data_IF_405283872543
#
_entry.id   IF_405283872543
#
_cell.length_a   1.000
_cell.length_b   1.000
_cell.length_c   1.000
_cell.angle_alpha   90.00
_cell.angle_beta   90.00
_cell.angle_gamma   90.00
#
_symmetry.space_group_name_H-M   'P 1'
#
loop_
_entity.id
_entity.type
_entity.pdbx_description
1 polymer ?
#
# COMPACT_ATOMS: atom_id res chain seq x y z
N UNK A 1 -13.06 -49.64 -17.00
CA UNK A 1 -14.50 -48.48 -16.68
C UNK A 1 -13.84 -47.56 -16.09
N UNK A 2 -13.57 -46.43 -16.45
CA UNK A 2 -13.21 -45.34 -15.52
C UNK A 2 -14.25 -44.78 -14.08
N UNK A 3 -14.44 -45.26 -13.03
CA UNK A 3 -14.94 -44.53 -12.44
C UNK A 3 -15.12 -43.23 -12.47
N UNK A 4 -16.40 -42.30 -12.79
CA UNK A 4 -16.85 -41.08 -12.78
C UNK A 4 -16.17 -39.92 -11.34
N UNK A 5 -15.64 -39.16 -11.63
CA UNK A 5 -15.18 -38.21 -10.97
C UNK A 5 -16.88 -37.93 -9.62
N UNK A 6 -16.00 -38.15 -7.99
CA UNK A 6 -16.81 -38.16 -7.35
C UNK A 6 -17.64 -36.47 -8.14
N UNK A 7 -18.78 -36.40 -8.03
CA UNK A 7 -19.40 -35.47 -8.55
C UNK A 7 -20.33 -34.58 -6.87
N UNK A 8 -19.90 -35.01 -6.34
CA UNK A 8 -19.97 -34.55 -4.27
C UNK A 8 -19.40 -33.39 -4.39
N UNK A 9 -18.05 -33.19 -4.63
CA UNK A 9 -17.27 -31.93 -4.08
C UNK A 9 -18.09 -30.78 -5.22
N UNK A 10 -18.87 -30.82 -6.21
CA UNK A 10 -19.67 -29.96 -6.95
C UNK A 10 -20.82 -29.18 -6.44
N UNK A 11 -21.18 -29.81 -4.99
CA UNK A 11 -22.47 -29.33 -4.33
C UNK A 11 -22.39 -28.05 -3.80
N UNK A 12 -23.00 -26.97 -4.45
CA UNK A 12 -22.80 -25.83 -3.51
C UNK A 12 -23.14 -25.64 -2.09
N UNK A 13 -22.15 -25.32 -1.17
CA UNK A 13 -22.92 -25.71 0.25
C UNK A 13 -23.93 -24.69 0.57
N UNK A 14 -24.46 -25.47 1.01
CA UNK A 14 -26.17 -24.82 1.51
C UNK A 14 -26.29 -23.60 2.07
N UNK A 15 -24.95 -22.50 2.32
CA UNK A 15 -25.27 -21.40 3.11
C UNK A 15 -24.76 -20.04 2.22
N UNK A 16 -25.30 -18.99 2.43
CA UNK A 16 -24.50 -17.79 1.84
C UNK A 16 -23.49 -18.12 1.82
N UNK A 17 -22.87 -18.10 0.24
CA UNK A 17 -21.31 -17.86 0.09
C UNK A 17 -20.40 -16.81 1.25
N UNK A 18 -19.24 -17.44 1.40
CA UNK A 18 -18.65 -16.86 2.13
C UNK A 18 -17.98 -15.16 1.20
N UNK A 19 -18.72 -14.10 1.93
CA UNK A 19 -18.10 -12.59 0.94
C UNK A 19 -16.32 -12.79 0.59
N UNK A 20 -16.61 -12.38 0.01
CA UNK A 20 -14.78 -11.80 -0.63
C UNK A 20 -14.46 -10.25 0.12
N UNK A 21 -13.14 -10.17 0.24
CA UNK A 21 -12.45 -9.39 0.92
C UNK A 21 -13.34 -8.13 0.52
N UNK A 22 -13.61 -8.02 -0.40
CA UNK A 22 -13.91 -6.39 -1.33
C UNK A 22 -15.09 -6.14 -1.23
N UNK A 23 -15.92 -7.15 -1.27
CA UNK A 23 -17.47 -6.78 -0.84
C UNK A 23 -17.61 -5.88 0.34
N UNK A 24 -16.87 -6.11 1.71
CA UNK A 24 -17.12 -5.75 2.90
C UNK A 24 -15.95 -4.62 3.18
N UNK A 25 -15.03 -5.06 2.46
CA UNK A 25 -13.92 -3.55 2.32
C UNK A 25 -13.01 -3.75 1.54
N UNK A 26 -12.64 -2.05 0.70
CA UNK A 26 -11.45 -2.03 -0.27
C UNK A 26 -10.84 -0.97 0.28
N UNK A 27 -9.60 -0.91 0.23
CA UNK A 27 -8.90 0.55 0.71
C UNK A 27 -8.33 1.51 -0.40
N UNK A 28 -9.50 2.11 -0.85
CA UNK A 28 -10.05 3.05 -2.54
C UNK A 28 -8.99 4.33 -2.31
N UNK A 29 -8.99 4.57 -0.85
CA UNK A 29 -7.92 6.09 -0.70
C UNK A 29 -6.37 5.61 -1.32
N UNK A 30 -6.05 4.41 -0.81
CA UNK A 30 -4.29 4.00 -0.44
C UNK A 30 -4.06 3.78 -2.50
N UNK A 31 -5.35 2.45 -2.60
CA UNK A 31 -5.17 2.53 -4.19
C UNK A 31 -4.89 3.21 -5.38
N UNK A 32 -5.92 4.66 -4.86
CA UNK A 32 -6.13 5.30 -5.66
C UNK A 32 -5.00 6.21 -5.77
N UNK A 33 -3.96 6.62 -4.71
CA UNK A 33 -2.83 7.45 -4.76
C UNK A 33 -1.93 6.51 -5.59
N UNK A 34 -1.88 5.39 -5.30
CA UNK A 34 -0.77 4.17 -6.08
C UNK A 34 -1.01 4.14 -7.50
N UNK A 35 -2.36 3.77 -7.99
CA UNK A 35 -2.95 4.31 -9.10
C UNK A 35 -2.44 5.19 -10.07
N UNK A 36 -2.51 6.50 -9.44
CA UNK A 36 -2.32 7.16 -9.68
C UNK A 36 -0.44 7.86 -9.83
N UNK A 37 0.15 7.19 -8.93
CA UNK A 37 1.89 7.00 -9.25
C UNK A 37 2.28 6.50 -10.36
N UNK A 38 1.43 4.99 -10.50
CA UNK A 38 1.61 4.38 -11.81
C UNK A 38 1.43 5.10 -12.88
N UNK A 39 0.63 5.80 -13.14
CA UNK A 39 0.13 6.48 -13.85
C UNK A 39 0.95 7.27 -14.96
N UNK A 40 1.31 8.22 -13.72
CA UNK A 40 2.36 9.65 -13.79
C UNK A 40 3.80 8.88 -13.84
N UNK A 41 3.97 7.64 -13.87
CA UNK A 41 5.67 7.34 -13.67
C UNK A 41 6.11 7.30 -15.40
N UNK A 42 5.56 7.83 -15.88
CA UNK A 42 5.84 8.41 -17.61
C UNK A 42 7.17 7.05 -18.18
N UNK A 43 8.36 6.99 -18.25
CA UNK A 43 9.28 6.13 -18.56
C UNK A 43 9.14 4.87 -17.99
N UNK A 44 9.45 5.13 -16.60
CA UNK A 44 9.10 4.09 -15.80
C UNK A 44 8.19 3.37 -15.56
N UNK A 45 7.22 3.52 -16.73
CA UNK A 45 6.02 2.32 -16.31
C UNK A 45 6.27 1.35 -16.55
N UNK A 46 6.13 0.33 -16.46
CA UNK A 46 6.75 -1.20 -17.09
C UNK A 46 6.28 -1.71 -18.51
N UNK A 47 4.86 -0.81 -18.82
CA UNK A 47 4.52 -1.22 -19.87
C UNK A 47 4.28 0.26 -20.92
N UNK A 48 5.42 1.08 -20.87
CA UNK A 48 5.19 2.04 -21.39
C UNK A 48 5.11 2.02 -23.71
N UNK A 49 5.40 1.19 -23.82
CA UNK A 49 4.62 1.14 -25.18
C UNK A 49 3.61 0.46 -25.86
N UNK A 50 3.26 -0.89 -25.21
CA UNK A 50 2.06 -1.52 -25.49
C UNK A 50 0.70 -0.85 -25.10
N UNK A 51 0.02 0.25 -25.66
CA UNK A 51 -1.58 0.51 -25.52
C UNK A 51 -1.58 2.16 -25.67
N UNK A 52 -2.26 2.56 -26.07
CA UNK A 52 -2.74 4.16 -25.41
C UNK A 52 -3.59 3.81 -24.35
N UNK A 53 -3.18 5.30 -23.77
CA UNK A 53 -3.43 5.55 -22.46
C UNK A 53 -4.98 5.17 -21.84
N UNK A 54 -5.70 5.45 -22.13
CA UNK A 54 -7.18 5.03 -21.81
C UNK A 54 -7.79 3.72 -21.87
N UNK A 55 -7.10 2.42 -22.48
CA UNK A 55 -6.95 1.29 -22.36
C UNK A 55 -6.02 0.52 -21.53
N UNK A 56 -5.22 0.79 -20.41
CA UNK A 56 -4.60 0.34 -19.63
C UNK A 56 -4.39 0.90 -18.62
N UNK A 57 -5.37 -0.26 -18.25
CA UNK A 57 -5.28 -0.38 -16.19
C UNK A 57 -4.46 -0.33 -15.36
N UNK A 58 -4.08 0.24 -14.33
CA UNK A 58 -2.88 0.46 -13.63
C UNK A 58 -3.13 -0.96 -13.40
N UNK A 59 -1.23 -2.15 -13.24
CA UNK A 59 -1.26 -3.00 -12.81
C UNK A 59 -1.67 -3.39 -11.05
N UNK A 60 -1.01 -2.22 -10.28
CA UNK A 60 -1.54 -2.18 -8.88
C UNK A 60 -3.23 -2.50 -8.81
N UNK A 61 -3.66 -1.66 -9.51
CA UNK A 61 -4.92 -2.23 -9.37
C UNK A 61 -5.76 -3.09 -9.72
N UNK A 62 -5.49 -3.54 -10.79
CA UNK A 62 -5.86 -5.31 -11.74
C UNK A 62 -5.72 -6.38 -10.42
N UNK A 63 -4.24 -6.17 -9.77
CA UNK A 63 -3.44 -7.08 -8.38
C UNK A 63 -4.42 -6.96 -7.14
N UNK A 64 -5.28 -5.52 -6.89
CA UNK A 64 -6.05 -5.31 -5.69
C UNK A 64 -7.56 -6.38 -5.70
N UNK A 65 -8.11 -5.62 -6.90
CA UNK A 65 -9.19 -6.54 -7.40
C UNK A 65 -9.35 -8.02 -7.41
N UNK A 66 -8.15 -8.30 -8.01
CA UNK A 66 -7.86 -10.24 -7.80
C UNK A 66 -7.12 -10.55 -6.22
N UNK A 67 -6.58 -10.05 -5.85
CA UNK A 67 -6.68 -10.48 -4.33
C UNK A 67 -8.00 -10.00 -3.20
N UNK A 68 -8.65 -8.85 -4.03
CA UNK A 68 -10.21 -8.68 -2.96
C UNK A 68 -11.33 -9.37 -3.47
N UNK A 69 -10.94 -10.10 -4.51
CA UNK A 69 -11.74 -11.41 -5.01
C UNK A 69 -11.72 -12.50 -4.10
N UNK A 70 -10.26 -13.10 -3.99
CA UNK A 70 -9.38 -13.88 -4.03
C UNK A 70 -9.74 -14.61 -2.35
N UNK A 71 -9.91 -13.46 -1.43
CA UNK A 71 -9.50 -13.19 0.10
C UNK A 71 -10.69 -13.38 0.44
N UNK A 72 -11.10 -14.38 1.51
CA UNK A 72 -12.08 -14.39 2.10
C UNK A 72 -12.28 -13.02 3.09
N UNK A 73 -13.62 -12.29 3.20
CA UNK A 73 -14.07 -12.02 4.22
C UNK A 73 -14.13 -12.44 5.98
N UNK A 74 -13.47 -12.75 6.75
CA UNK A 74 -13.18 -12.69 8.18
C UNK A 74 -14.05 -12.30 8.95
N UNK A 75 -14.26 -12.95 9.95
CA UNK A 75 -14.95 -12.01 11.29
C UNK A 75 -13.82 -10.99 11.95
N UNK A 76 -12.73 -11.13 11.41
CA UNK A 76 -11.86 -9.76 12.01
C UNK A 76 -11.57 -8.95 10.72
N UNK A 77 -12.06 -8.22 10.47
CA UNK A 77 -11.63 -6.80 9.07
C UNK A 77 -10.35 -6.41 9.33
N UNK A 78 -10.17 -6.29 10.75
CA UNK A 78 -8.68 -5.72 10.76
C UNK A 78 -7.76 -6.40 10.59
N UNK A 79 -7.35 -7.60 10.55
CA UNK A 79 -6.77 -8.72 10.37
C UNK A 79 -6.63 -8.99 9.09
N UNK A 80 -7.79 -9.20 8.16
CA UNK A 80 -8.05 -9.17 7.12
C UNK A 80 -7.10 -8.27 6.40
N UNK A 81 -7.83 -6.60 6.42
CA UNK A 81 -7.22 -5.77 5.98
C UNK A 81 -5.56 -5.54 6.15
N UNK A 82 -4.91 -6.05 6.88
CA UNK A 82 -3.37 -5.83 7.58
C UNK A 82 -2.95 -6.99 6.39
N UNK A 83 -3.35 -8.36 6.20
CA UNK A 83 -3.25 -9.19 5.47
C UNK A 83 -3.09 -8.78 3.92
N UNK A 84 -4.52 -8.11 3.36
CA UNK A 84 -4.24 -7.45 2.17
C UNK A 84 -3.11 -6.59 2.10
N UNK A 85 -3.18 -5.84 2.98
CA UNK A 85 -2.30 -4.60 3.05
C UNK A 85 -0.77 -5.16 2.11
N UNK A 86 -0.17 -5.95 3.12
CA UNK A 86 0.90 -7.05 3.06
C UNK A 86 1.08 -7.59 1.90
N UNK A 87 -0.11 -8.01 1.32
CA UNK A 87 0.19 -8.90 0.49
C UNK A 87 0.62 -7.88 -1.02
N UNK A 88 -0.63 -6.83 -0.72
CA UNK A 88 -0.11 -5.28 -2.08
C UNK A 88 1.39 -4.77 -1.51
N UNK A 89 2.02 -4.68 -0.50
CA UNK A 89 3.25 -4.04 0.15
C UNK A 89 2.98 -2.59 0.39
N UNK A 90 1.64 -2.64 1.09
CA UNK A 90 1.24 -1.49 0.98
C UNK A 90 0.65 -1.01 2.72
N UNK A 91 1.63 -2.10 3.34
CA UNK A 91 1.80 -2.14 5.50
C UNK A 91 3.22 -1.43 5.64
N UNK A 92 3.14 -0.84 6.82
CA UNK A 92 4.41 -0.11 7.01
C UNK A 92 5.84 -0.83 7.04
N UNK A 93 5.77 -2.07 6.76
CA UNK A 93 6.76 -2.65 6.56
C UNK A 93 7.66 -2.54 5.14
N UNK A 94 6.16 -3.16 4.40
CA UNK A 94 6.47 -2.75 2.80
C UNK A 94 6.69 -1.73 2.22
N UNK A 95 6.25 -0.31 2.74
CA UNK A 95 6.16 1.05 2.68
C UNK A 95 7.71 1.22 2.96
N UNK A 96 8.30 1.08 3.97
CA UNK A 96 9.84 0.96 4.43
C UNK A 96 10.77 0.42 3.73
N UNK A 97 10.49 -0.64 3.03
CA UNK A 97 11.41 -1.18 1.89
C UNK A 97 11.12 -0.68 0.73
N UNK A 98 10.17 0.23 0.39
CA UNK A 98 10.12 1.08 -0.56
C UNK A 98 10.28 2.03 -0.61
N UNK A 99 10.88 2.33 0.47
CA UNK A 99 11.74 4.03 0.41
C UNK A 99 12.94 4.57 -0.09
N UNK A 100 13.13 4.46 -1.30
CA UNK A 100 14.24 4.59 -1.99
C UNK A 100 15.05 6.09 -2.01
N UNK A 101 14.30 7.17 -1.30
CA UNK A 101 14.67 8.37 -1.07
C UNK A 101 14.65 8.40 0.29
N UNK A 102 15.24 9.64 1.15
CA UNK A 102 14.96 10.19 2.38
C UNK A 102 13.77 11.15 1.99
N UNK A 103 12.64 11.03 2.99
CA UNK A 103 11.72 12.11 3.04
C UNK A 103 12.03 13.75 3.19
N UNK A 104 11.88 14.52 3.02
CA UNK A 104 11.97 15.80 2.91
C UNK A 104 12.07 16.05 4.25
N UNK A 105 13.25 17.01 5.21
CA UNK A 105 13.09 17.20 6.39
C UNK A 105 11.74 18.05 6.48
N UNK A 106 10.75 19.17 5.68
CA UNK A 106 9.67 19.64 5.88
C UNK A 106 8.50 18.81 6.08
N UNK A 107 8.33 17.70 5.15
CA UNK A 107 7.51 17.03 5.76
C UNK A 107 7.61 15.62 6.74
N UNK A 108 8.76 15.56 6.97
CA UNK A 108 8.80 15.09 8.53
C UNK A 108 8.47 15.66 9.41
N UNK A 109 8.96 17.25 9.76
CA UNK A 109 8.41 17.56 10.68
C UNK A 109 6.87 17.87 11.06
N UNK A 110 6.47 18.22 9.68
CA UNK A 110 4.66 18.01 9.74
C UNK A 110 3.87 17.03 10.70
N UNK A 111 4.81 15.50 10.46
CA UNK A 111 4.11 14.48 11.05
C UNK A 111 4.90 13.97 12.07
N UNK A 112 5.90 14.42 12.37
CA UNK A 112 6.10 13.98 14.10
C UNK A 112 5.59 14.62 15.11
N UNK A 113 6.07 14.23 16.46
CA UNK A 113 5.62 14.44 17.54
C UNK A 113 6.04 15.96 17.84
N UNK A 114 5.68 16.99 18.88
CA UNK A 114 6.10 18.58 19.02
C UNK A 114 7.12 18.33 19.81
N UNK A 115 7.58 17.53 20.60
CA UNK A 115 9.12 17.04 21.15
C UNK A 115 9.94 16.78 20.04
N UNK A 116 9.80 16.73 19.27
CA UNK A 116 10.93 15.85 18.66
C UNK A 116 11.05 17.16 17.46
N UNK A 117 10.46 18.30 17.16
CA UNK A 117 10.28 19.36 16.17
C UNK A 117 11.74 20.24 16.64
N UNK A 118 11.49 20.50 18.30
CA UNK A 118 12.34 21.24 18.04
C UNK A 118 13.68 20.73 18.69
N UNK A 119 13.92 19.61 18.96
CA UNK A 119 15.38 19.06 19.21
C UNK A 119 15.78 18.56 17.65
N UNK A 120 15.08 18.20 16.27
CA UNK A 120 15.81 17.72 15.41
C UNK A 120 15.85 18.80 14.21
N UNK A 121 15.21 19.54 14.19
CA UNK A 121 14.60 20.58 12.66
C UNK A 121 15.42 22.03 13.02
N UNK A 122 15.56 22.66 12.33
CA UNK A 122 16.00 24.10 12.58
C UNK A 122 15.13 24.61 11.42
N UNK A 123 14.47 25.77 11.75
CA UNK A 123 13.29 26.07 10.76
C UNK A 123 14.15 27.86 10.66
N UNK A 124 14.33 28.75 9.45
CA UNK A 124 14.46 29.65 9.03
C UNK A 124 13.67 30.32 8.10
N UNK A 125 12.72 30.96 8.91
CA UNK A 125 11.45 31.14 7.52
C UNK A 125 11.08 29.94 7.05
N UNK A 126 10.81 30.10 5.92
CA UNK A 126 10.11 29.04 4.50
C UNK A 126 11.36 27.70 5.19
N UNK A 127 12.15 27.98 5.03
CA UNK A 127 13.36 26.72 4.96
C UNK A 127 13.13 25.78 6.09
N UNK A 128 13.21 24.65 5.94
CA UNK A 128 13.43 23.70 7.36
C UNK A 128 14.51 22.58 6.81
N UNK A 129 15.38 22.56 7.77
CA UNK A 129 16.40 21.85 7.47
C UNK A 129 16.69 20.85 8.86
N UNK A 130 17.41 20.04 8.81
CA UNK A 130 17.67 18.91 9.97
C UNK A 130 18.81 19.72 10.67
N UNK A 131 18.92 19.75 12.23
CA UNK A 131 20.08 20.41 13.03
C UNK A 131 21.26 19.71 12.32
N UNK A 132 22.03 20.91 12.23
CA UNK A 132 23.64 20.44 12.68
C UNK A 132 23.68 19.06 13.64
N UNK A 133 24.74 18.23 13.32
CA UNK A 133 24.89 16.96 13.90
C UNK A 133 23.55 16.13 14.59
N UNK A 134 22.74 16.15 13.50
CA UNK A 134 22.03 14.93 13.44
C UNK A 134 22.17 14.07 12.59
N UNK A 135 22.60 13.17 13.28
CA UNK A 135 23.34 11.44 12.82
C UNK A 135 22.12 11.07 12.35
N UNK A 136 22.74 10.08 10.60
CA UNK A 136 22.20 9.20 10.09
C UNK A 136 20.93 8.50 10.81
N UNK A 137 21.33 7.88 11.68
CA UNK A 137 20.37 6.24 12.64
C UNK A 137 18.85 7.64 12.96
N UNK A 138 19.15 8.74 13.61
CA UNK A 138 18.43 9.87 14.42
C UNK A 138 17.21 9.89 13.22
N UNK A 139 17.75 10.76 11.90
CA UNK A 139 17.30 11.19 11.09
C UNK A 139 16.27 9.99 10.17
N UNK A 140 16.85 8.99 10.13
CA UNK A 140 16.05 7.21 10.23
C UNK A 140 15.06 7.36 11.12
N UNK A 141 15.12 7.48 12.51
CA UNK A 141 13.96 7.26 13.33
C UNK A 141 13.45 8.34 13.05
N UNK A 142 13.41 9.37 13.19
CA UNK A 142 12.32 10.43 12.86
C UNK A 142 11.42 10.48 11.48
N UNK A 143 12.31 9.48 10.62
CA UNK A 143 11.39 9.54 9.43
C UNK A 143 10.95 7.85 9.57
N UNK A 144 10.78 7.36 10.49
CA UNK A 144 9.73 6.02 10.97
C UNK A 144 8.83 6.35 12.02
N UNK A 145 8.99 7.71 12.18
CA UNK A 145 8.11 8.15 13.10
C UNK A 145 7.29 9.16 12.40
N UNK A 146 7.46 9.13 11.44
CA UNK A 146 6.21 10.52 10.01
C UNK A 146 5.55 9.30 9.49
#
# INVERSE_FOLDING_TARGET
>A
MATAPDLALLTPVAGPAPRSFIEVQFPVSRLSKESYKERKAGASQTLTGLGKWWGRKPLVLVRSIVLGLLLPATADPAADRKTFLALMTMDDDGLLRRLQKSIPAREVLDLVPPRERETAFAVSGSKVSWRKGLGAEERRRLQLLA
#
